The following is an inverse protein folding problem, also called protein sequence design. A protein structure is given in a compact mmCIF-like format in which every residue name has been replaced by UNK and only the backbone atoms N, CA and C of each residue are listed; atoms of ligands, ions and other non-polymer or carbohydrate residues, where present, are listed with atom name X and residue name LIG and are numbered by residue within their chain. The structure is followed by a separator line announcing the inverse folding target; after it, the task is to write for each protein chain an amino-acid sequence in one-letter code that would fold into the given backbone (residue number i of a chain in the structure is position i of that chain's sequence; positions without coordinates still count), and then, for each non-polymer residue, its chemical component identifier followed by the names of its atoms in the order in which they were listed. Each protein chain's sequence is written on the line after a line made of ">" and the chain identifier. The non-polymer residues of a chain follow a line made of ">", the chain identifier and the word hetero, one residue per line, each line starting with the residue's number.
data_IF_709622719132
#
_entry.id   IF_709622719132
#
_cell.length_a   1.000
_cell.length_b   1.000
_cell.length_c   1.000
_cell.angle_alpha   90.00
_cell.angle_beta   90.00
_cell.angle_gamma   90.00
#
_symmetry.space_group_name_H-M   'P 1'
#
loop_
_entity.id
_entity.type
_entity.pdbx_description
1 polymer ?
#
# COMPACT_ATOMS: atom_id res chain seq x y z
N UNK A 1 0.05 -7.28 -4.41
CA UNK A 1 0.27 -6.20 -4.13
C UNK A 1 -1.82 -6.09 -4.73
N UNK A 2 -2.67 -5.87 -3.81
CA UNK A 2 -4.34 -5.71 -4.50
C UNK A 2 -4.05 -4.23 -3.95
N UNK A 3 -4.28 -3.30 -5.19
CA UNK A 3 -4.68 -1.90 -5.57
C UNK A 3 -6.35 -1.89 -5.36
N UNK A 4 -6.80 -0.98 -4.56
CA UNK A 4 -8.24 -0.42 -4.89
C UNK A 4 -8.49 0.87 -5.90
N UNK A 5 -7.24 1.50 -6.16
CA UNK A 5 -6.72 2.79 -6.68
C UNK A 5 -5.78 2.99 -7.40
N UNK A 6 -5.00 2.42 -8.54
CA UNK A 6 -3.97 1.97 -9.24
C UNK A 6 -3.82 3.15 -10.16
N UNK A 7 -3.11 3.71 -10.48
CA UNK A 7 -3.19 5.29 -11.74
C UNK A 7 -2.54 4.17 -12.50
N UNK A 8 -2.42 4.15 -13.91
CA UNK A 8 -1.45 3.73 -14.66
C UNK A 8 -1.12 5.10 -16.06
N UNK A 9 -0.37 5.34 -16.71
CA UNK A 9 -0.44 5.72 -18.18
C UNK A 9 -0.30 5.18 -19.05
N UNK A 10 -0.69 5.39 -20.37
CA UNK A 10 -0.02 4.57 -21.50
C UNK A 10 0.30 6.09 -22.85
N UNK A 11 0.93 5.76 -23.43
CA UNK A 11 1.92 7.05 -24.31
C UNK A 11 0.80 6.46 -25.88
N UNK A 12 0.41 6.96 -26.40
CA UNK A 12 -0.74 6.14 -27.47
C UNK A 12 0.07 7.05 -28.96
N UNK A 13 0.80 6.91 -29.82
CA UNK A 13 0.89 7.43 -31.43
C UNK A 13 0.17 8.22 -31.36
N UNK A 14 0.54 9.39 -32.49
CA UNK A 14 -0.31 10.80 -32.85
C UNK A 14 -1.02 10.07 -34.09
N UNK A 15 -2.56 10.07 -33.92
CA UNK A 15 -3.76 9.54 -34.43
C UNK A 15 -4.14 8.31 -34.46
N UNK A 16 -3.50 7.61 -33.72
CA UNK A 16 -4.46 6.42 -33.15
C UNK A 16 -5.98 6.35 -32.45
N UNK A 17 -6.74 5.14 -32.94
CA UNK A 17 -8.08 5.42 -32.95
C UNK A 17 -8.41 5.71 -31.56
N UNK A 18 -7.72 5.46 -30.37
CA UNK A 18 -8.33 5.14 -29.45
C UNK A 18 -8.37 6.66 -28.97
N UNK A 19 -7.54 7.90 -29.46
CA UNK A 19 -7.32 9.24 -29.00
C UNK A 19 -8.85 9.63 -29.34
N UNK A 20 -9.67 9.42 -30.66
CA UNK A 20 -11.23 10.08 -30.43
C UNK A 20 -11.87 9.69 -30.02
N UNK A 21 -11.68 7.66 -29.54
CA UNK A 21 -12.61 7.65 -28.88
C UNK A 21 -13.43 7.79 -28.04
N UNK A 22 -14.76 7.93 -27.06
CA UNK A 22 -15.16 8.10 -25.81
C UNK A 22 -14.92 7.14 -24.83
N UNK A 23 -14.40 7.18 -23.35
CA UNK A 23 -13.77 6.90 -22.63
C UNK A 23 -14.69 5.74 -21.92
N UNK A 24 -15.50 4.92 -22.21
CA UNK A 24 -16.47 3.93 -22.32
C UNK A 24 -15.74 2.72 -23.34
N UNK A 25 -15.67 3.11 -24.60
CA UNK A 25 -14.84 2.16 -25.58
C UNK A 25 -13.73 1.80 -25.33
N UNK A 26 -12.45 2.87 -24.37
CA UNK A 26 -11.64 2.78 -24.21
C UNK A 26 -11.58 1.55 -23.08
N UNK A 27 -12.73 2.03 -21.73
CA UNK A 27 -12.57 0.80 -20.55
C UNK A 27 -13.04 -0.48 -21.02
N UNK A 28 -14.47 -0.43 -21.93
CA UNK A 28 -14.81 -1.99 -22.44
C UNK A 28 -13.71 -2.88 -23.32
N UNK A 29 -12.58 -2.35 -24.35
CA UNK A 29 -11.54 -2.48 -25.19
C UNK A 29 -10.51 -3.23 -23.60
N UNK A 30 -10.04 -2.07 -22.77
CA UNK A 30 -8.95 -2.94 -21.80
C UNK A 30 -9.71 -3.99 -20.85
N UNK A 31 -10.83 -3.69 -20.85
CA UNK A 31 -11.41 -4.93 -19.70
C UNK A 31 -11.94 -5.82 -20.66
N UNK A 32 -12.15 -5.97 -21.84
CA UNK A 32 -11.86 -7.21 -22.43
C UNK A 32 -11.14 -7.88 -22.75
N UNK A 33 -9.67 -7.26 -22.69
CA UNK A 33 -8.10 -7.65 -22.73
C UNK A 33 -7.51 -8.28 -20.93
N UNK A 34 -8.23 -7.82 -20.23
CA UNK A 34 -7.85 -8.36 -19.00
C UNK A 34 -8.73 -9.13 -18.04
N UNK A 35 -9.80 -9.49 -19.06
CA UNK A 35 -11.04 -10.42 -18.58
C UNK A 35 -10.43 -11.31 -17.30
N UNK A 36 -9.35 -12.51 -18.15
CA UNK A 36 -8.85 -13.43 -17.26
C UNK A 36 -7.64 -12.97 -16.02
N UNK A 37 -7.32 -11.86 -15.96
CA UNK A 37 -6.72 -10.54 -14.77
C UNK A 37 -8.00 -11.04 -13.80
N UNK A 38 -7.42 -10.24 -12.68
CA UNK A 38 -8.13 -9.51 -11.41
C UNK A 38 -7.62 -7.90 -11.53
N UNK A 39 -7.26 -7.63 -12.71
CA UNK A 39 -7.50 -5.97 -12.98
C UNK A 39 -8.79 -5.71 -13.44
N UNK A 40 -9.28 -4.88 -13.31
CA UNK A 40 -10.51 -3.84 -13.99
C UNK A 40 -9.78 -2.45 -14.17
N UNK A 41 -10.60 -2.02 -15.03
CA UNK A 41 -10.39 -0.71 -16.01
C UNK A 41 -11.41 0.12 -14.87
N UNK A 42 -11.53 1.26 -14.46
CA UNK A 42 -12.54 2.00 -13.62
C UNK A 42 -12.81 3.43 -14.67
N UNK A 43 -11.62 3.88 -14.58
CA UNK A 43 -11.88 5.51 -15.51
C UNK A 43 -10.63 5.33 -16.64
N UNK A 44 -10.50 6.35 -17.67
CA UNK A 44 -9.73 6.82 -18.42
C UNK A 44 -10.20 7.90 -18.93
N UNK A 45 -9.09 9.07 -18.59
CA UNK A 45 -9.04 10.43 -19.47
C UNK A 45 -8.08 10.65 -19.79
N UNK A 46 -7.81 11.60 -20.66
CA UNK A 46 -6.65 12.24 -21.31
C UNK A 46 -6.27 13.14 -20.41
N UNK A 47 -4.64 13.18 -20.35
CA UNK A 47 -3.64 13.61 -19.69
C UNK A 47 -2.46 14.61 -20.61
N UNK A 48 -2.11 15.78 -20.29
CA UNK A 48 -0.67 16.49 -20.90
C UNK A 48 0.07 14.99 -20.85
N UNK A 49 1.42 15.28 -21.84
CA UNK A 49 2.54 14.70 -22.36
C UNK A 49 3.40 14.19 -21.23
N UNK A 50 3.39 15.91 -19.96
CA UNK A 50 4.49 15.61 -19.15
C UNK A 50 3.98 14.49 -17.82
N UNK A 51 2.15 14.32 -17.82
CA UNK A 51 2.17 13.60 -16.88
C UNK A 51 2.64 12.01 -16.76
N UNK A 52 3.23 11.51 -15.55
CA UNK A 52 3.58 10.16 -15.08
C UNK A 52 3.13 10.04 -14.05
N UNK A 53 1.94 8.83 -14.16
CA UNK A 53 1.66 8.15 -12.89
C UNK A 53 2.67 7.88 -12.02
N UNK A 54 3.61 7.76 -11.83
CA UNK A 54 4.40 7.35 -11.10
C UNK A 54 5.28 8.46 -10.41
N UNK A 55 5.38 9.22 -11.42
CA UNK A 55 6.47 10.73 -10.39
C UNK A 55 5.36 11.61 -10.77
N UNK A 56 4.50 12.02 -11.15
CA UNK A 56 3.03 12.94 -10.86
C UNK A 56 2.33 12.85 -9.70
N UNK A 57 2.52 11.31 -9.04
CA UNK A 57 2.03 11.57 -7.85
C UNK A 57 2.38 12.26 -6.32
N UNK A 58 1.45 12.50 -5.90
CA UNK A 58 1.50 13.98 -4.58
C UNK A 58 1.44 12.93 -3.42
N UNK A 59 0.78 12.05 -3.01
CA UNK A 59 0.61 11.05 -2.22
C UNK A 59 0.24 9.80 -2.82
N UNK A 60 0.68 8.48 -1.91
CA UNK A 60 0.14 7.61 -2.22
C UNK A 60 -0.38 7.22 -0.46
N UNK A 61 -0.79 6.09 -0.15
CA UNK A 61 -1.55 5.40 0.78
C UNK A 61 -1.78 3.96 0.28
N UNK A 62 -1.25 3.46 1.37
CA UNK A 62 -1.29 1.69 1.65
C UNK A 62 -1.76 1.12 3.14
N UNK A 63 -2.72 0.34 2.83
CA UNK A 63 -3.74 -0.06 4.01
C UNK A 63 -3.30 -1.66 4.03
N UNK A 64 -2.81 -2.58 5.22
CA UNK A 64 -2.55 -3.59 5.14
C UNK A 64 -3.58 -4.02 6.41
N UNK A 65 -3.90 -5.03 6.38
CA UNK A 65 -5.08 -5.88 6.57
C UNK A 65 -4.59 -7.14 7.88
N UNK A 66 -4.33 -7.37 8.71
CA UNK A 66 -3.76 -8.29 9.76
C UNK A 66 -5.39 -8.96 10.50
N UNK A 67 -5.33 -10.12 9.69
CA UNK A 67 -6.25 -10.85 10.70
C UNK A 67 -5.64 -11.71 11.85
N UNK A 68 -6.23 -11.32 13.13
CA UNK A 68 -5.40 -11.98 14.35
C UNK A 68 -6.62 -12.92 15.03
N UNK A 69 -6.49 -14.10 14.45
CA UNK A 69 -7.48 -15.38 15.27
C UNK A 69 -6.43 -16.68 14.66
N UNK A 70 -7.37 -17.75 15.13
CA UNK A 70 -6.33 -18.60 15.88
C UNK A 70 -6.73 -19.81 14.25
N UNK A 71 -7.88 -19.35 13.56
CA UNK A 71 -8.46 -20.07 12.11
C UNK A 71 -7.67 -19.39 11.05
N UNK A 72 -7.07 -20.00 9.94
CA UNK A 72 -6.38 -19.23 9.16
C UNK A 72 -7.60 -18.92 8.29
N UNK A 73 -6.99 -17.44 7.21
CA UNK A 73 -8.05 -16.90 6.53
C UNK A 73 -8.76 -17.89 5.41
N UNK A 74 -9.84 -17.85 5.18
CA UNK A 74 -10.56 -18.49 3.54
C UNK A 74 -10.34 -17.29 2.31
N UNK A 75 -11.86 -17.06 2.76
CA UNK A 75 -11.99 -16.06 1.41
C UNK A 75 -11.27 -14.76 1.04
N UNK A 76 -10.38 -14.69 2.36
CA UNK A 76 -9.31 -13.29 2.28
C UNK A 76 -7.98 -14.21 1.91
N UNK A 77 -7.75 -14.95 1.83
CA UNK A 77 -6.87 -16.14 1.56
C UNK A 77 -5.69 -15.06 0.33
N UNK A 78 -4.34 -14.48 1.09
CA UNK A 78 -3.51 -14.23 -0.02
C UNK A 78 -3.37 -12.67 0.17
N UNK A 79 -5.00 -12.22 0.43
CA UNK A 79 -5.06 -10.80 0.82
C UNK A 79 -4.77 -10.20 2.38
N UNK A 80 -4.74 -10.97 2.97
CA UNK A 80 -4.86 -10.63 4.54
C UNK A 80 -3.54 -11.44 5.06
N UNK A 81 -2.93 -10.62 6.17
CA UNK A 81 -1.80 -11.55 6.70
C UNK A 81 -2.03 -11.90 7.98
N UNK A 82 -1.68 -13.45 8.01
CA UNK A 82 -2.72 -14.00 9.27
C UNK A 82 -1.76 -14.37 10.88
N UNK A 83 -2.17 -13.42 11.40
CA UNK A 83 -1.63 -12.98 12.82
C UNK A 83 -2.82 -14.07 13.64
N UNK A 84 -1.80 -15.43 14.67
CA UNK A 84 -2.55 -16.51 15.32
C UNK A 84 -3.32 -15.92 16.98
N UNK A 85 -2.37 -14.42 17.12
CA UNK A 85 -2.78 -14.09 18.59
C UNK A 85 -3.28 -12.43 18.16
N UNK A 86 -4.24 -12.26 19.16
CA UNK A 86 -4.57 -10.71 19.42
C UNK A 86 -3.36 -9.88 19.55
N UNK A 87 -3.33 -8.67 18.90
CA UNK A 87 -2.38 -7.62 18.92
C UNK A 87 -2.76 -6.21 19.96
N UNK A 88 -1.86 -6.13 20.44
CA UNK A 88 -2.25 -4.72 21.21
C UNK A 88 -1.84 -3.30 20.73
N UNK A 89 -2.90 -3.35 19.97
CA UNK A 89 -2.51 -1.96 18.98
C UNK A 89 -2.27 -0.63 19.88
N UNK A 90 -2.34 -0.58 20.89
CA UNK A 90 -2.37 0.85 21.66
C UNK A 90 -0.41 0.45 21.45
N UNK A 91 0.19 -0.16 21.72
CA UNK A 91 2.03 -0.38 21.95
C UNK A 91 2.21 0.37 20.49
N UNK A 92 1.45 -0.35 19.12
CA UNK A 92 1.95 -0.25 18.00
C UNK A 92 1.42 1.29 18.07
N UNK A 93 0.62 1.82 18.12
CA UNK A 93 -0.13 3.60 18.20
C UNK A 93 1.43 4.22 18.75
N UNK A 94 1.55 3.91 19.50
CA UNK A 94 2.93 4.34 20.60
C UNK A 94 4.32 4.69 19.53
N UNK A 95 4.52 3.69 19.27
CA UNK A 95 5.56 3.08 18.23
C UNK A 95 5.59 3.82 16.80
N UNK A 96 4.37 4.32 16.15
CA UNK A 96 4.23 4.83 15.27
C UNK A 96 4.70 6.41 15.32
N UNK A 97 4.17 7.12 16.48
CA UNK A 97 4.59 8.40 16.79
C UNK A 97 6.00 9.00 16.13
N UNK A 98 7.20 8.32 16.74
CA UNK A 98 8.69 8.16 16.15
C UNK A 98 8.96 7.78 15.00
N UNK A 99 8.02 7.24 14.12
CA UNK A 99 8.19 7.36 12.53
C UNK A 99 7.26 8.16 11.38
N UNK A 100 5.75 8.85 12.37
CA UNK A 100 5.46 10.29 11.26
C UNK A 100 6.74 11.06 11.38
N UNK A 101 6.51 11.70 10.34
CA UNK A 101 7.52 13.24 9.75
C UNK A 101 8.76 12.66 8.90
N UNK A 102 9.94 13.42 8.94
CA UNK A 102 10.95 13.36 8.56
C UNK A 102 12.20 12.64 8.74
N UNK A 103 12.14 11.12 8.21
CA UNK A 103 13.31 11.14 8.83
C UNK A 103 13.98 9.84 7.77
N UNK A 104 15.12 9.34 8.15
CA UNK A 104 16.55 8.88 8.05
C UNK A 104 15.88 7.08 7.68
N UNK A 105 15.02 6.62 6.24
CA UNK A 105 14.53 5.45 6.78
C UNK A 105 15.92 4.18 5.88
N UNK A 106 17.40 4.45 6.23
CA UNK A 106 18.07 3.65 5.63
C UNK A 106 17.90 2.50 6.18
N UNK A 107 17.50 1.91 7.56
CA UNK A 107 17.42 0.33 7.75
C UNK A 107 16.04 0.42 7.50
N UNK A 108 14.81 0.68 6.86
CA UNK A 108 13.87 0.34 6.41
C UNK A 108 13.68 -0.06 4.59
N UNK A 109 14.79 -0.04 4.69
CA UNK A 109 14.68 -0.07 2.82
C UNK A 109 15.54 -1.27 2.65
N UNK A 110 15.29 -2.75 1.10
CA UNK A 110 16.03 -3.74 0.55
C UNK A 110 16.92 -2.98 0.09
N UNK A 111 17.55 -3.91 -0.31
CA UNK A 111 18.98 -3.53 -1.11
C UNK A 111 18.88 -3.89 -2.40
N UNK A 112 18.00 -4.00 -2.78
CA UNK A 112 17.05 -3.44 -4.24
C UNK A 112 16.67 -2.43 -4.42
N UNK A 113 16.90 -1.12 -3.43
CA UNK A 113 15.64 0.28 -3.51
C UNK A 113 16.69 1.12 -4.11
N UNK A 114 16.75 1.63 -5.51
CA UNK A 114 17.32 2.32 -6.42
C UNK A 114 16.82 3.60 -6.02
N UNK A 115 16.55 4.13 -4.57
CA UNK A 115 16.31 5.57 -4.21
C UNK A 115 17.61 6.31 -4.03
N UNK A 116 17.84 7.06 -4.35
CA UNK A 116 18.84 8.15 -4.30
C UNK A 116 19.33 8.53 -2.96
N UNK A 117 17.99 9.10 -2.39
CA UNK A 117 18.14 9.37 -0.69
C UNK A 117 17.21 8.90 -0.13
N UNK A 118 17.53 7.77 1.40
CA UNK A 118 16.87 7.06 2.30
C UNK A 118 15.67 8.18 2.77
N UNK A 119 15.67 9.52 2.95
CA UNK A 119 15.11 10.21 3.74
C UNK A 119 13.46 10.65 2.95
N UNK A 120 12.77 10.13 4.02
CA UNK A 120 11.66 10.02 3.80
C UNK A 120 10.73 10.75 4.49
N UNK A 121 9.26 11.26 4.15
CA UNK A 121 8.15 11.96 4.96
C UNK A 121 7.28 11.21 5.06
N UNK A 122 7.14 10.82 6.52
CA UNK A 122 5.56 10.05 6.98
C UNK A 122 4.52 10.99 6.98
N UNK A 123 3.46 11.02 6.12
CA UNK A 123 2.41 12.17 6.69
C UNK A 123 1.46 11.20 7.84
N UNK A 124 1.19 10.52 7.82
CA UNK A 124 0.19 9.99 8.52
C UNK A 124 0.72 7.88 8.65
N UNK A 125 0.32 7.87 10.00
CA UNK A 125 0.43 6.08 9.83
C UNK A 125 -0.73 6.09 10.91
N UNK A 126 -1.81 4.81 10.95
CA UNK A 126 -2.50 4.87 11.84
C UNK A 126 -3.17 3.08 11.98
N UNK A 127 -3.26 2.63 13.13
CA UNK A 127 -4.08 1.63 13.34
C UNK A 127 -5.67 1.56 13.76
N UNK A 128 -6.47 0.38 13.71
CA UNK A 128 -7.76 0.22 14.12
C UNK A 128 -8.21 -1.09 14.21
N UNK A 129 -9.09 -1.06 14.83
CA UNK A 129 -9.78 -2.55 14.77
C UNK A 129 -10.86 -2.84 13.75
N UNK A 130 -11.22 -3.76 13.41
CA UNK A 130 -12.34 -3.92 12.62
C UNK A 130 -12.50 -5.67 12.93
N UNK A 131 -13.76 -5.75 13.97
CA UNK A 131 -13.59 -6.99 14.14
C UNK A 131 -12.26 -7.63 15.05
N UNK A 132 -12.12 -9.35 14.09
CA UNK A 132 -10.92 -9.80 14.17
C UNK A 132 -9.57 -9.15 13.56
N UNK A 133 -9.94 -8.10 12.58
CA UNK A 133 -8.71 -7.51 12.00
C UNK A 133 -7.89 -6.29 12.59
N UNK A 134 -6.91 -6.20 12.76
CA UNK A 134 -6.07 -5.11 12.80
C UNK A 134 -5.90 -4.54 11.23
N UNK A 135 -6.52 -3.15 10.96
CA UNK A 135 -5.82 -1.94 9.90
C UNK A 135 -4.77 -1.34 10.39
N UNK A 136 -3.73 -1.23 9.59
CA UNK A 136 -2.82 -0.18 9.46
C UNK A 136 -2.80 0.87 8.01
N UNK A 137 -3.24 1.98 8.25
CA UNK A 137 -2.89 2.75 7.42
C UNK A 137 -1.94 3.65 7.53
N UNK A 138 -1.09 4.22 6.18
CA UNK A 138 0.05 5.22 5.89
C UNK A 138 -0.36 5.72 4.71
N UNK A 139 0.16 6.81 4.92
CA UNK A 139 0.47 7.96 3.75
C UNK A 139 1.46 8.68 3.72
N UNK A 140 1.92 8.85 2.56
CA UNK A 140 3.32 9.79 2.63
C UNK A 140 3.23 10.13 0.81
N UNK A 141 4.01 11.19 0.56
CA UNK A 141 4.49 11.77 -0.79
C UNK A 141 5.20 10.13 -1.81
N UNK A 142 6.03 9.47 -0.72
CA UNK A 142 6.65 8.29 -1.24
C UNK A 142 7.25 7.89 -0.06
N UNK A 143 7.34 6.31 -0.93
CA UNK A 143 8.27 5.22 -0.20
C UNK A 143 9.46 4.70 -0.34
N UNK A 144 10.66 4.40 0.20
CA UNK A 144 11.63 3.35 -0.16
C UNK A 144 10.51 2.04 -0.63
N UNK A 145 11.24 1.11 -1.26
CA UNK A 145 11.45 -0.23 -1.73
C UNK A 145 10.96 -0.77 -0.43
N UNK A 146 9.87 -1.76 -0.31
CA UNK A 146 9.52 -2.65 0.61
C UNK A 146 9.34 -1.72 2.36
N UNK A 147 9.75 -0.82 2.08
CA UNK A 147 9.33 0.30 3.73
C UNK A 147 8.08 -0.20 4.75
N UNK A 148 6.96 0.32 3.86
CA UNK A 148 5.56 -0.11 4.18
C UNK A 148 5.98 -1.50 5.46
N UNK A 149 6.06 -2.21 4.32
CA UNK A 149 6.49 -3.89 5.18
C UNK A 149 7.04 -4.06 6.08
N UNK A 150 8.24 -3.19 6.16
CA UNK A 150 9.50 -3.41 6.90
C UNK A 150 9.08 -2.71 8.35
N UNK A 151 8.42 -1.21 8.12
CA UNK A 151 7.82 -0.68 9.11
C UNK A 151 6.62 -1.52 9.90
N UNK A 152 5.80 -2.28 9.63
CA UNK A 152 4.55 -3.18 9.79
C UNK A 152 5.60 -3.95 10.69
N UNK A 153 6.35 -5.21 9.95
CA UNK A 153 7.23 -5.91 10.63
C UNK A 153 7.99 -5.44 12.31
N UNK A 154 8.34 -4.30 12.40
CA UNK A 154 8.74 -3.86 13.45
C UNK A 154 7.84 -3.72 14.13
N UNK A 155 6.71 -2.76 13.72
CA UNK A 155 5.78 -2.71 15.00
C UNK A 155 5.18 -3.67 15.88
N UNK A 156 4.59 -5.01 14.66
CA UNK A 156 4.96 -5.97 15.47
C UNK A 156 5.59 -7.00 15.74
N UNK A 157 6.93 -6.82 15.55
CA UNK A 157 7.88 -7.10 16.88
C UNK A 157 7.69 -6.77 18.05
N UNK A 158 7.53 -5.15 18.12
CA UNK A 158 7.46 -4.45 19.42
C UNK A 158 6.52 -5.00 20.21
N UNK A 159 5.68 -5.28 19.53
CA UNK A 159 3.80 -5.48 20.44
C UNK A 159 4.06 -6.94 20.96
N UNK A 160 5.04 -7.80 20.20
CA UNK A 160 5.15 -9.46 20.56
C UNK A 160 6.62 -9.54 21.70
N UNK A 161 7.65 -8.06 21.65
CA UNK A 161 8.63 -8.32 22.73
C UNK A 161 7.97 -7.40 23.75
N UNK A 162 6.80 -6.97 24.00
CA UNK A 162 6.24 -6.16 25.62
C UNK A 162 5.14 -7.22 25.75
N UNK A 163 4.46 -7.64 25.10
CA UNK A 163 3.08 -8.37 25.18
C UNK A 163 4.22 -9.85 25.98
N UNK A 164 5.08 -10.23 25.66
CA UNK A 164 5.95 -10.87 26.54
C UNK A 164 6.51 -10.84 28.20
N UNK A 165 6.97 -9.67 28.50
CA UNK A 165 7.33 -8.75 29.54
C UNK A 165 5.97 -8.56 30.76
N UNK A 166 4.76 -8.61 29.69
CA UNK A 166 3.47 -8.23 30.62
C UNK A 166 3.28 -9.91 31.50
N UNK A 167 3.81 -10.58 31.01
CA UNK A 167 2.87 -11.73 31.95
C UNK A 167 4.15 -12.73 32.67
N UNK A 168 5.40 -11.88 33.10
CA UNK A 168 5.65 -12.03 34.16
C UNK A 168 5.66 -10.99 35.16
#
# INVERSE_FOLDING_TARGET
>A
VHALGQIAHINLPKGHRLTSRHPFYIISAFNSLLRDSNIRVISTKPVKAEFNARFSAIKRFYKYRILCRAAPPGLDKGKVWHFRKKLDISLMQEGVKYLIGKHDFTSFRTIKCQAKSPVRTIDEVSFSREGEEVIMRVSAKSFLHSQVRILLELLLKLEMVHGTLKKF
#
